data_IF_450039342216
#
_entry.id   IF_450039342216
#
_cell.length_a   1.000
_cell.length_b   1.000
_cell.length_c   1.000
_cell.angle_alpha   90.00
_cell.angle_beta   90.00
_cell.angle_gamma   90.00
#
_symmetry.space_group_name_H-M   'P 1'
#
loop_
_entity.id
_entity.type
_entity.pdbx_description
1 polymer ?
#
# COMPACT_ATOMS: atom_id res chain seq x y z
N UNK A 1 17.31 27.46 9.43
CA UNK A 1 16.99 27.08 8.43
C UNK A 1 16.76 25.90 8.58
N UNK A 2 15.69 25.21 8.57
CA UNK A 2 14.88 24.27 8.60
C UNK A 2 14.62 23.23 7.70
N UNK A 3 14.93 22.15 7.38
CA UNK A 3 14.47 21.56 5.97
C UNK A 3 14.24 19.79 6.50
N UNK A 4 13.32 19.88 7.21
CA UNK A 4 13.04 18.66 7.63
C UNK A 4 12.71 17.14 6.49
N UNK A 5 13.33 16.72 7.21
CA UNK A 5 13.85 15.28 6.41
C UNK A 5 12.40 14.35 7.26
N UNK A 6 11.49 13.57 6.68
CA UNK A 6 10.74 12.28 7.15
C UNK A 6 11.05 10.78 7.10
N UNK A 7 11.75 9.97 7.42
CA UNK A 7 12.17 8.46 7.31
C UNK A 7 10.68 8.11 7.30
N UNK A 8 10.24 7.10 6.89
CA UNK A 8 9.83 5.93 6.68
C UNK A 8 11.04 4.81 7.23
N UNK A 9 10.72 4.67 8.58
CA UNK A 9 11.57 3.08 9.16
C UNK A 9 10.50 1.82 8.88
N UNK A 10 10.81 0.99 8.36
CA UNK A 10 10.33 -0.44 7.64
C UNK A 10 11.21 -1.21 8.38
N UNK A 11 12.06 -1.11 9.22
CA UNK A 11 13.38 -2.08 9.25
C UNK A 11 12.82 -3.03 10.47
N UNK A 12 13.61 -4.44 10.96
CA UNK A 12 12.84 -5.04 11.93
C UNK A 12 14.07 -6.05 12.41
N UNK A 13 14.18 -6.13 13.75
CA UNK A 13 14.78 -6.66 14.29
C UNK A 13 14.67 -7.00 15.89
N UNK A 14 15.00 -8.35 16.27
CA UNK A 14 14.75 -9.48 17.36
C UNK A 14 14.73 -8.84 18.61
N UNK A 15 13.84 -9.32 19.16
CA UNK A 15 14.60 -9.69 20.69
C UNK A 15 13.31 -11.13 20.65
N UNK A 16 14.23 -12.16 21.75
CA UNK A 16 13.02 -13.35 21.75
C UNK A 16 13.04 -14.16 23.35
N UNK A 17 12.10 -14.65 24.00
CA UNK A 17 12.06 -15.49 24.66
C UNK A 17 11.57 -16.94 24.49
N UNK A 18 11.10 -18.07 25.08
CA UNK A 18 10.57 -19.27 24.90
C UNK A 18 9.21 -19.03 26.53
N UNK A 19 8.06 -19.53 26.09
CA UNK A 19 7.76 -21.27 26.30
C UNK A 19 6.52 -21.18 25.77
N UNK A 20 5.90 -23.16 25.75
CA UNK A 20 4.57 -23.62 25.65
C UNK A 20 3.68 -23.81 26.19
N UNK A 21 2.51 -23.89 26.13
CA UNK A 21 1.65 -24.69 26.69
C UNK A 21 0.70 -25.16 25.40
N UNK A 22 -0.08 -26.30 25.99
CA UNK A 22 -0.51 -27.66 25.84
C UNK A 22 -2.07 -27.76 24.58
N UNK A 23 -1.91 -28.69 24.30
CA UNK A 23 -3.13 -29.25 23.61
C UNK A 23 -4.51 -29.42 24.48
N UNK A 24 -5.66 -29.44 23.96
CA UNK A 24 -6.93 -29.61 24.26
C UNK A 24 -7.60 -30.67 22.69
N UNK A 25 -8.12 -31.66 22.89
CA UNK A 25 -8.87 -31.95 21.95
C UNK A 25 -10.37 -33.03 22.27
N UNK A 26 -11.42 -33.09 21.73
CA UNK A 26 -11.41 -33.68 20.20
C UNK A 26 -12.37 -33.02 19.39
N UNK A 27 -13.72 -33.68 18.83
CA UNK A 27 -14.36 -32.90 17.77
C UNK A 27 -16.20 -32.58 18.14
N UNK A 28 -16.93 -31.93 17.58
CA UNK A 28 -18.35 -32.47 17.22
C UNK A 28 -18.88 -32.31 15.94
N UNK A 29 -19.56 -33.10 15.34
CA UNK A 29 -19.63 -33.65 14.38
C UNK A 29 -21.55 -32.89 13.71
N UNK A 30 -21.64 -32.52 12.96
CA UNK A 30 -23.10 -31.44 12.81
C UNK A 30 -23.45 -31.04 10.89
N UNK A 31 -24.03 -31.96 10.66
CA UNK A 31 -23.77 -31.54 8.89
C UNK A 31 -25.65 -32.15 8.65
N UNK A 32 -25.52 -30.31 8.29
CA UNK A 32 -27.23 -29.69 7.92
C UNK A 32 -27.47 -29.72 6.41
N UNK A 33 -27.89 -30.56 5.16
CA UNK A 33 -27.58 -29.80 3.91
C UNK A 33 -29.37 -29.14 4.21
N UNK A 34 -29.01 -28.07 3.38
CA UNK A 34 -30.34 -27.51 3.16
C UNK A 34 -29.78 -26.29 2.00
N UNK A 35 -31.05 -27.22 0.53
CA UNK A 35 -30.82 -26.06 -0.89
C UNK A 35 -31.83 -25.39 -0.66
N UNK A 36 -31.99 -23.96 -1.07
CA UNK A 36 -32.45 -23.38 -2.66
C UNK A 36 -32.61 -22.04 -2.84
N UNK A 37 -32.50 -21.45 -4.15
CA UNK A 37 -33.26 -20.12 -4.43
C UNK A 37 -32.74 -18.51 -3.96
N UNK A 38 -31.91 -18.49 -4.95
CA UNK A 38 -31.49 -16.89 -5.41
C UNK A 38 -33.60 -16.18 -5.34
N UNK A 39 -33.39 -14.96 -5.52
CA UNK A 39 -34.38 -14.13 -5.40
C UNK A 39 -33.66 -12.63 -5.38
N UNK A 40 -33.94 -12.05 -6.38
CA UNK A 40 -33.08 -10.45 -6.49
C UNK A 40 -34.01 -9.55 -5.43
N UNK A 41 -32.83 -8.38 -4.85
CA UNK A 41 -33.60 -7.37 -4.26
C UNK A 41 -33.06 -6.11 -5.06
N UNK A 42 -33.92 -5.37 -5.72
CA UNK A 42 -34.27 -4.49 -6.63
C UNK A 42 -34.17 -3.17 -5.78
N UNK A 43 -33.06 -2.45 -6.29
CA UNK A 43 -32.51 -0.46 -5.48
C UNK A 43 -33.75 0.12 -6.39
N UNK A 44 -34.37 0.96 -5.57
CA UNK A 44 -34.90 2.26 -6.05
C UNK A 44 -34.17 3.51 -5.29
N UNK A 45 -33.90 4.56 -5.88
CA UNK A 45 -32.86 5.63 -5.22
C UNK A 45 -33.60 6.35 -4.80
N UNK A 46 -32.97 6.96 -3.12
CA UNK A 46 -33.78 7.95 -2.75
C UNK A 46 -34.02 9.25 -2.97
N UNK A 47 -34.78 10.07 -3.20
CA UNK A 47 -35.09 11.47 -3.51
C UNK A 47 -34.59 12.54 -2.75
N UNK A 48 -33.40 13.38 -3.30
CA UNK A 48 -32.87 14.68 -2.58
C UNK A 48 -34.42 15.52 -2.55
N UNK A 49 -34.49 15.95 -0.96
CA UNK A 49 -35.12 16.72 -0.98
C UNK A 49 -34.58 18.50 0.24
N UNK A 50 -35.05 19.91 -0.20
CA UNK A 50 -34.56 20.36 0.89
C UNK A 50 -33.53 20.68 1.28
N UNK A 51 -32.89 21.94 0.68
CA UNK A 51 -31.95 22.74 1.87
C UNK A 51 -32.99 23.25 2.52
N UNK A 52 -32.17 23.25 3.86
CA UNK A 52 -32.60 24.36 4.87
C UNK A 52 -31.65 25.05 5.49
N UNK A 53 -31.61 26.65 4.80
CA UNK A 53 -30.89 27.56 5.44
C UNK A 53 -31.21 28.11 6.98
N UNK A 54 -29.81 27.45 8.34
CA UNK A 54 -30.16 28.46 9.30
C UNK A 54 -29.32 29.48 9.58
N UNK A 55 -29.83 30.39 10.45
CA UNK A 55 -29.24 31.95 10.23
C UNK A 55 -27.61 31.86 11.14
N UNK A 56 -26.69 32.37 10.31
CA UNK A 56 -25.47 32.72 11.35
C UNK A 56 -26.04 33.59 12.04
N UNK A 57 -25.53 33.30 13.69
CA UNK A 57 -25.96 34.55 15.06
C UNK A 57 -24.66 34.76 16.11
N UNK A 58 -24.20 36.13 15.75
CA UNK A 58 -22.71 35.91 16.12
C UNK A 58 -22.59 36.48 17.97
N UNK A 59 -21.82 35.79 18.07
CA UNK A 59 -21.64 36.21 19.66
C UNK A 59 -20.15 36.07 19.88
N UNK A 60 -19.48 37.79 20.23
CA UNK A 60 -18.08 38.05 20.43
C UNK A 60 -17.67 37.34 21.70
N UNK A 61 -16.62 36.66 21.57
CA UNK A 61 -15.57 36.67 22.82
C UNK A 61 -14.46 36.39 22.86
N UNK A 62 -13.46 37.43 23.54
CA UNK A 62 -12.33 37.55 23.33
C UNK A 62 -10.96 36.22 23.50
N UNK A 63 -10.79 35.43 22.68
CA UNK A 63 -10.17 34.36 22.85
C UNK A 63 -8.07 35.34 23.28
N UNK A 64 -7.77 34.61 24.30
CA UNK A 64 -6.31 35.21 24.93
C UNK A 64 -5.43 35.05 23.80
N UNK A 65 -4.86 36.06 23.77
CA UNK A 65 -3.92 36.15 22.68
C UNK A 65 -2.08 35.14 23.28
N UNK A 66 -2.84 34.03 22.78
CA UNK A 66 -0.93 33.47 23.18
C UNK A 66 0.28 33.83 22.41
N UNK A 67 0.76 34.59 23.13
CA UNK A 67 1.79 35.26 22.50
C UNK A 67 3.16 34.62 22.94
N UNK A 68 2.95 33.26 21.93
CA UNK A 68 4.29 32.36 22.02
C UNK A 68 5.42 32.99 21.09
N UNK A 69 6.70 33.53 21.93
CA UNK A 69 7.92 33.50 21.64
C UNK A 69 9.30 32.38 22.15
N UNK A 70 8.21 31.31 21.77
CA UNK A 70 9.12 30.44 22.51
C UNK A 70 9.77 29.64 21.28
N UNK A 71 11.59 30.22 21.15
CA UNK A 71 12.45 30.10 19.80
C UNK A 71 12.52 28.21 19.56
N UNK A 72 11.78 27.23 20.02
CA UNK A 72 12.08 25.84 19.50
C UNK A 72 12.03 25.34 18.15
N UNK A 73 13.47 25.04 17.34
CA UNK A 73 13.27 24.12 15.99
C UNK A 73 11.95 23.42 16.05
N UNK A 74 10.98 23.41 14.94
CA UNK A 74 9.69 22.65 15.07
C UNK A 74 9.92 21.74 14.21
N UNK A 75 10.46 20.31 14.73
CA UNK A 75 10.92 19.58 14.48
C UNK A 75 9.54 18.69 13.54
N UNK A 76 9.64 18.08 12.29
CA UNK A 76 8.20 17.44 11.54
C UNK A 76 7.79 16.31 12.53
N UNK A 77 6.70 16.27 12.28
CA UNK A 77 5.86 15.44 12.60
C UNK A 77 6.07 14.04 11.82
N UNK A 78 6.56 13.29 12.34
CA UNK A 78 7.11 11.69 11.81
C UNK A 78 5.73 11.30 11.40
N UNK A 79 5.83 10.50 10.38
CA UNK A 79 4.74 9.67 9.68
C UNK A 79 5.24 8.51 9.66
N UNK A 80 4.60 6.97 10.63
CA UNK A 80 4.58 6.39 11.75
C UNK A 80 3.25 5.16 10.70
N UNK A 81 4.80 4.51 9.41
CA UNK A 81 3.76 3.31 8.95
C UNK A 81 4.05 1.85 9.75
N UNK A 82 5.24 1.75 10.83
CA UNK A 82 4.99 0.58 11.62
C UNK A 82 3.33 0.36 12.55
N UNK A 83 3.22 1.89 12.72
CA UNK A 83 1.59 2.36 13.37
C UNK A 83 0.36 1.97 12.54
N UNK A 84 0.69 2.49 11.10
CA UNK A 84 -0.85 2.88 10.60
C UNK A 84 -0.63 1.08 9.84
N UNK A 85 -0.02 0.53 9.75
CA UNK A 85 0.24 -0.90 9.14
C UNK A 85 -0.22 -1.60 10.31
N UNK A 86 -0.14 -1.47 11.65
CA UNK A 86 -0.75 -2.36 12.42
C UNK A 86 -2.17 -2.08 12.61
N UNK A 87 -2.30 -1.04 12.79
CA UNK A 87 -4.13 -0.62 12.41
C UNK A 87 -5.02 -1.52 11.70
N UNK A 88 -4.16 -0.92 10.05
CA UNK A 88 -4.77 -1.67 8.86
C UNK A 88 -4.86 -3.12 9.61
N UNK A 89 -3.80 -3.90 10.01
CA UNK A 89 -3.98 -5.86 10.24
C UNK A 89 -4.78 -5.84 11.27
N UNK A 90 -4.94 -5.44 12.53
CA UNK A 90 -5.97 -5.15 13.45
C UNK A 90 -7.47 -5.39 12.67
N UNK A 91 -7.83 -3.85 11.90
CA UNK A 91 -9.07 -3.88 10.80
C UNK A 91 -8.86 -5.69 9.91
N UNK A 92 -8.18 -5.57 9.30
CA UNK A 92 -8.66 -6.56 8.79
C UNK A 92 -8.54 -7.91 9.41
N UNK A 93 -8.28 -8.36 10.67
CA UNK A 93 -8.30 -9.27 11.31
C UNK A 93 -9.64 -9.49 11.74
N UNK A 94 -10.31 -8.21 12.55
CA UNK A 94 -11.86 -8.15 12.59
C UNK A 94 -12.56 -9.11 11.45
N UNK A 95 -12.66 -8.18 10.17
CA UNK A 95 -13.13 -8.45 8.95
C UNK A 95 -12.74 -10.28 8.26
N UNK A 96 -11.70 -10.52 8.50
CA UNK A 96 -11.52 -12.03 8.40
C UNK A 96 -12.08 -12.80 9.18
N UNK A 97 -11.86 -12.68 10.61
CA UNK A 97 -13.06 -13.11 11.56
C UNK A 97 -14.34 -13.47 11.35
N UNK A 98 -15.31 -12.16 11.49
CA UNK A 98 -16.54 -11.94 10.73
C UNK A 98 -16.68 -12.89 9.60
N UNK A 99 -15.93 -12.77 8.33
CA UNK A 99 -16.33 -13.70 7.17
C UNK A 99 -16.01 -15.56 7.54
N UNK A 100 -15.60 -15.62 8.29
CA UNK A 100 -15.30 -16.88 8.88
C UNK A 100 -16.36 -17.18 9.72
N UNK A 101 -16.82 -16.49 10.59
CA UNK A 101 -18.58 -16.71 11.24
C UNK A 101 -19.31 -16.52 10.38
N UNK A 102 -19.38 -15.77 9.66
CA UNK A 102 -20.70 -16.04 8.92
C UNK A 102 -20.77 -16.74 7.54
N UNK A 103 -20.06 -17.60 7.21
CA UNK A 103 -19.54 -18.28 5.81
C UNK A 103 -18.87 -19.60 5.92
N UNK A 104 -17.52 -19.59 7.00
CA UNK A 104 -16.97 -20.84 7.01
C UNK A 104 -15.87 -20.64 6.03
N UNK A 105 -15.24 -19.37 5.51
CA UNK A 105 -14.27 -19.12 4.52
C UNK A 105 -13.44 -18.06 5.01
N UNK A 106 -12.57 -18.30 4.96
CA UNK A 106 -11.46 -16.72 4.66
C UNK A 106 -10.70 -16.56 3.56
N UNK A 107 -10.23 -15.36 3.67
CA UNK A 107 -9.43 -15.62 2.11
C UNK A 107 -8.24 -16.13 2.15
N UNK A 108 -7.58 -16.05 0.42
CA UNK A 108 -6.51 -17.12 0.24
C UNK A 108 -5.71 -16.28 -0.37
N UNK A 109 -4.02 -15.86 -0.23
CA UNK A 109 -3.10 -15.31 -0.76
C UNK A 109 -2.09 -16.68 -1.58
N UNK A 110 -1.85 -16.61 -2.84
CA UNK A 110 -0.83 -17.34 -3.11
C UNK A 110 0.32 -16.36 -3.75
N UNK A 111 1.41 -17.02 -2.91
CA UNK A 111 2.53 -16.47 -3.53
C UNK A 111 3.66 -17.24 -4.13
N UNK A 112 3.98 -16.66 -5.47
CA UNK A 112 4.98 -17.53 -6.20
C UNK A 112 6.60 -16.64 -6.32
N UNK A 113 7.97 -17.33 -5.50
CA UNK A 113 9.32 -17.00 -5.55
C UNK A 113 9.63 -17.74 -6.63
N UNK A 114 10.80 -16.79 -7.62
CA UNK A 114 11.85 -17.03 -8.23
C UNK A 114 13.28 -17.11 -7.65
N UNK A 115 14.09 -17.99 -7.68
CA UNK A 115 15.70 -17.66 -7.08
C UNK A 115 15.59 -17.73 -5.59
N UNK A 116 16.58 -17.90 -5.19
CA UNK A 116 16.62 -17.60 -3.71
C UNK A 116 17.64 -15.93 -3.24
N UNK A 117 17.03 -15.35 -4.14
CA UNK A 117 17.26 -13.31 -3.54
C UNK A 117 16.62 -13.47 -1.98
N UNK A 118 18.13 -13.16 -1.04
CA UNK A 118 17.78 -13.00 -0.52
C UNK A 118 16.91 -11.45 0.36
N UNK A 119 16.57 -10.93 -0.30
CA UNK A 119 15.64 -9.31 -0.24
C UNK A 119 14.00 -10.48 -0.96
N UNK A 120 14.29 -10.82 -1.90
CA UNK A 120 12.57 -11.48 -1.90
C UNK A 120 12.68 -12.94 -1.55
N UNK A 121 13.34 -13.18 -0.98
CA UNK A 121 12.94 -14.23 0.47
C UNK A 121 12.44 -13.96 1.56
N UNK A 122 13.22 -12.91 1.83
CA UNK A 122 12.41 -11.92 2.87
C UNK A 122 11.50 -10.90 2.64
N UNK A 123 11.24 -10.44 2.07
CA UNK A 123 9.77 -10.30 1.41
C UNK A 123 8.56 -11.23 1.54
N UNK A 124 8.89 -12.44 0.58
CA UNK A 124 7.81 -13.26 1.17
C UNK A 124 7.72 -13.80 2.23
N UNK A 125 8.57 -14.49 2.84
CA UNK A 125 8.16 -14.36 4.62
C UNK A 125 7.60 -13.23 5.36
N UNK A 126 7.67 -11.95 5.17
CA UNK A 126 7.14 -11.16 5.71
C UNK A 126 5.58 -11.16 5.00
N UNK A 127 5.13 -11.20 4.17
CA UNK A 127 3.84 -11.05 3.18
C UNK A 127 2.85 -12.84 3.99
N UNK A 128 3.88 -13.94 4.22
CA UNK A 128 3.45 -15.26 4.28
C UNK A 128 2.97 -14.69 6.22
N UNK A 129 3.66 -14.08 6.98
CA UNK A 129 3.78 -14.15 7.92
C UNK A 129 2.58 -12.93 8.69
N UNK A 130 2.71 -12.10 7.90
CA UNK A 130 1.45 -11.07 7.98
C UNK A 130 -0.55 -11.71 7.56
N UNK A 131 -0.48 -12.62 6.30
CA UNK A 131 -1.63 -13.49 6.06
C UNK A 131 -1.82 -14.11 7.39
N UNK A 132 -0.65 -14.77 8.42
CA UNK A 132 -0.57 -15.53 9.03
C UNK A 132 -1.42 -15.05 10.47
N UNK A 133 -0.67 -13.53 10.72
CA UNK A 133 -1.45 -12.58 11.58
C UNK A 133 -2.57 -12.13 11.39
N UNK A 134 -3.22 -12.34 10.37
CA UNK A 134 -4.62 -11.48 10.73
C UNK A 134 -5.63 -12.70 9.64
N UNK A 135 -5.66 -14.32 10.08
CA UNK A 135 -6.10 -15.59 9.83
C UNK A 135 -6.71 -15.82 8.31
N UNK A 136 -5.43 -15.12 7.19
CA UNK A 136 -5.85 -15.52 6.05
C UNK A 136 -4.80 -16.27 5.19
N UNK A 137 -5.37 -17.38 4.75
CA UNK A 137 -4.64 -18.38 3.87
C UNK A 137 -3.18 -18.72 3.46
N UNK A 138 -2.08 -18.68 3.20
CA UNK A 138 -1.02 -18.52 2.52
C UNK A 138 -0.43 -19.61 1.86
N UNK A 139 -0.38 -19.91 0.32
CA UNK A 139 -0.10 -20.54 -0.32
C UNK A 139 1.36 -19.95 -0.96
N UNK A 140 2.27 -20.74 -0.91
CA UNK A 140 3.61 -20.81 -1.19
C UNK A 140 4.16 -21.55 -2.42
N UNK A 141 4.79 -21.00 -3.54
CA UNK A 141 5.66 -21.81 -4.20
C UNK A 141 6.80 -21.24 -4.73
N UNK A 142 8.06 -21.96 -4.60
CA UNK A 142 9.40 -21.85 -4.48
C UNK A 142 9.55 -22.10 -6.08
N UNK A 143 10.23 -21.50 -7.10
CA UNK A 143 11.10 -22.21 -8.27
C UNK A 143 12.95 -21.53 -8.07
N UNK A 144 13.48 -22.94 -8.93
CA UNK A 144 15.02 -21.91 -8.90
C UNK A 144 15.42 -21.22 -10.00
N UNK A 145 16.08 -20.22 -9.77
CA UNK A 145 16.37 -19.32 -10.55
C UNK A 145 16.52 -19.63 -12.44
N UNK A 146 16.95 -20.93 -12.26
CA UNK A 146 17.13 -21.71 -13.62
C UNK A 146 15.75 -21.98 -14.27
N UNK A 147 14.51 -21.82 -14.04
CA UNK A 147 13.10 -22.10 -13.97
C UNK A 147 12.52 -21.48 -15.12
N UNK A 148 11.73 -22.33 -16.52
CA UNK A 148 11.04 -21.58 -17.32
C UNK A 148 9.95 -20.68 -17.05
N UNK A 149 9.68 -19.73 -17.83
CA UNK A 149 8.88 -18.74 -17.90
C UNK A 149 7.58 -19.28 -17.82
N UNK A 150 7.26 -20.45 -18.42
CA UNK A 150 5.94 -21.87 -18.33
C UNK A 150 5.80 -22.02 -17.37
N UNK A 151 6.95 -22.45 -16.43
CA UNK A 151 6.43 -22.78 -15.32
C UNK A 151 5.84 -21.97 -14.28
N UNK A 152 6.72 -20.89 -14.45
CA UNK A 152 5.90 -20.04 -13.70
C UNK A 152 4.35 -19.95 -14.30
N UNK A 153 4.06 -19.61 -15.16
CA UNK A 153 2.80 -19.23 -15.85
C UNK A 153 2.22 -20.33 -15.61
N UNK A 154 2.30 -21.54 -15.67
CA UNK A 154 1.69 -22.91 -15.13
C UNK A 154 1.33 -23.02 -13.75
N UNK A 155 1.85 -22.47 -12.90
CA UNK A 155 1.89 -22.19 -11.16
C UNK A 155 0.56 -20.90 -11.38
N UNK A 156 0.69 -19.98 -11.97
CA UNK A 156 -0.29 -18.94 -12.09
C UNK A 156 -1.10 -19.18 -12.57
N UNK A 157 -1.64 -20.23 -13.62
CA UNK A 157 -3.03 -20.45 -14.23
C UNK A 157 -3.80 -21.87 -13.50
N UNK A 158 -2.35 -22.39 -12.57
CA UNK A 158 -3.12 -23.79 -11.64
C UNK A 158 -4.13 -22.37 -10.59
N UNK A 159 -3.37 -21.22 -9.88
CA UNK A 159 -3.92 -20.51 -8.90
C UNK A 159 -5.09 -19.11 -9.39
N UNK A 160 -5.08 -19.57 -10.74
CA UNK A 160 -6.29 -18.56 -11.29
C UNK A 160 -7.31 -19.18 -11.06
N UNK A 161 -7.46 -21.13 -11.39
CA UNK A 161 -8.28 -21.79 -11.32
C UNK A 161 -8.72 -22.28 -10.36
N UNK A 162 -7.80 -22.04 -9.16
CA UNK A 162 -7.98 -22.59 -7.59
C UNK A 162 -9.27 -21.43 -7.09
N UNK A 163 -10.51 -22.09 -6.65
CA UNK A 163 -11.42 -21.35 -5.80
C UNK A 163 -10.89 -20.70 -4.08
N UNK A 164 -9.63 -21.50 -3.38
CA UNK A 164 -9.41 -21.19 -2.45
C UNK A 164 -7.97 -20.26 -2.35
N UNK A 165 -7.74 -19.54 -3.74
CA UNK A 165 -7.18 -18.68 -4.01
C UNK A 165 -8.05 -17.53 -4.25
N UNK A 166 -7.72 -16.58 -3.46
CA UNK A 166 -8.56 -15.17 -3.83
C UNK A 166 -7.41 -13.91 -4.34
N UNK A 167 -5.86 -14.25 -4.08
CA UNK A 167 -4.87 -13.06 -4.81
C UNK A 167 -3.35 -14.05 -4.89
N UNK A 168 -3.16 -13.82 -5.86
CA UNK A 168 -2.07 -14.07 -6.22
C UNK A 168 -0.70 -12.77 -6.70
N UNK A 169 0.41 -13.18 -5.75
CA UNK A 169 1.27 -11.79 -5.91
C UNK A 169 2.83 -13.12 -6.80
N UNK A 170 3.32 -12.47 -7.47
CA UNK A 170 4.41 -12.70 -8.71
C UNK A 170 5.62 -11.92 -7.66
N UNK A 171 6.71 -12.52 -6.67
CA UNK A 171 8.22 -11.56 -6.04
C UNK A 171 8.70 -11.28 -7.14
N UNK A 172 8.45 -9.97 -7.40
CA UNK A 172 9.56 -9.14 -8.25
C UNK A 172 11.56 -9.10 -7.54
N UNK A 173 12.23 -8.43 -8.08
CA UNK A 173 12.21 -9.18 -9.59
C UNK A 173 12.55 -10.76 -10.12
N UNK A 174 12.13 -10.48 -11.33
CA UNK A 174 12.11 -11.93 -11.47
C UNK A 174 13.72 -11.85 -12.16
N UNK A 175 14.24 -13.52 -12.40
CA UNK A 175 15.36 -13.51 -13.14
C UNK A 175 16.09 -13.19 -14.74
N UNK A 176 16.57 -12.60 -15.39
CA UNK A 176 16.92 -11.67 -16.48
C UNK A 176 16.33 -12.18 -17.75
N UNK A 177 15.84 -14.03 -17.73
CA UNK A 177 15.54 -14.11 -18.92
C UNK A 177 14.40 -14.73 -18.91
N UNK A 178 13.67 -14.12 -18.13
CA UNK A 178 11.66 -14.09 -18.45
C UNK A 178 11.49 -12.61 -18.89
N UNK A 179 10.11 -12.73 -19.31
CA UNK A 179 9.74 -11.29 -19.45
C UNK A 179 8.93 -11.45 -18.43
N UNK A 180 9.34 -10.20 -17.50
CA UNK A 180 8.05 -9.82 -16.34
C UNK A 180 6.91 -9.01 -16.82
N UNK A 181 6.36 -8.71 -17.52
CA UNK A 181 5.14 -8.61 -17.94
C UNK A 181 4.24 -9.86 -18.53
N UNK A 182 4.88 -10.11 -19.31
CA UNK A 182 4.50 -11.95 -19.60
C UNK A 182 4.05 -12.44 -18.28
N UNK A 183 5.00 -12.37 -17.46
CA UNK A 183 4.06 -13.61 -16.17
C UNK A 183 3.65 -12.53 -15.52
N UNK A 184 3.41 -11.13 -15.26
CA UNK A 184 2.50 -10.35 -14.46
C UNK A 184 0.99 -10.42 -15.09
N UNK A 185 0.97 -10.33 -16.48
CA UNK A 185 -0.14 -10.44 -17.43
C UNK A 185 -0.84 -11.81 -17.79
N UNK A 186 -0.38 -12.53 -16.68
CA UNK A 186 -0.46 -14.20 -16.63
C UNK A 186 -2.21 -14.06 -15.58
N UNK A 187 -1.52 -13.29 -14.55
CA UNK A 187 -2.72 -13.29 -13.33
C UNK A 187 -3.79 -12.29 -13.44
N UNK A 188 -4.98 -13.86 -13.67
CA UNK A 188 -6.14 -12.65 -13.51
C UNK A 188 -6.36 -11.60 -12.82
N UNK A 189 -7.34 -10.85 -13.64
CA UNK A 189 -6.87 -9.14 -13.17
C UNK A 189 -8.22 -9.30 -11.88
N UNK A 190 -9.07 -10.16 -11.67
CA UNK A 190 -9.58 -10.58 -10.13
C UNK A 190 -8.67 -11.32 -9.44
N UNK A 191 -7.93 -11.77 -9.48
CA UNK A 191 -6.52 -12.15 -8.33
C UNK A 191 -5.20 -11.19 -8.23
N UNK A 192 -5.48 -10.28 -8.83
CA UNK A 192 -4.23 -9.35 -9.70
C UNK A 192 -3.88 -8.64 -8.20
N UNK A 193 -3.82 -8.78 -6.49
CA UNK A 193 -3.79 -8.18 -5.44
C UNK A 193 -2.76 -7.46 -5.54
N UNK A 194 -1.60 -7.28 -6.21
CA UNK A 194 -0.17 -6.31 -6.36
C UNK A 194 -0.61 -4.92 -7.37
N UNK A 195 -1.68 -5.37 -8.09
CA UNK A 195 -2.45 -4.49 -9.12
C UNK A 195 -1.30 -3.97 -10.48
N UNK A 196 -0.56 -4.91 -10.82
CA UNK A 196 0.38 -5.00 -11.80
C UNK A 196 -0.10 -5.02 -13.07
N UNK A 197 -1.29 -6.19 -13.49
CA UNK A 197 -2.05 -5.85 -14.77
C UNK A 197 -2.50 -5.06 -15.44
N UNK A 198 -1.99 -4.62 -16.68
CA UNK A 198 -1.89 -3.58 -17.42
C UNK A 198 -3.84 -2.83 -17.13
N UNK A 199 -4.60 -4.25 -17.24
CA UNK A 199 -6.36 -3.12 -16.91
C UNK A 199 -6.42 -2.53 -16.04
N UNK A 200 -5.78 -2.68 -14.60
CA UNK A 200 -5.90 -2.36 -13.54
C UNK A 200 -5.20 -0.79 -13.52
N UNK A 201 -4.23 -0.62 -13.87
CA UNK A 201 -3.23 0.63 -14.42
C UNK A 201 -4.00 1.33 -15.50
N UNK A 202 -4.64 0.75 -16.16
CA UNK A 202 -5.43 1.28 -17.32
C UNK A 202 -6.51 2.48 -16.67
N UNK A 203 -7.32 0.66 -15.93
CA UNK A 203 -8.83 1.46 -15.10
C UNK A 203 -8.24 2.50 -14.45
N UNK A 204 -7.47 2.62 -13.73
CA UNK A 204 -6.45 3.78 -12.76
C UNK A 204 -6.70 5.06 -13.97
N UNK A 205 -5.80 5.16 -14.53
CA UNK A 205 -5.65 6.00 -15.59
C UNK A 205 -7.04 6.47 -15.63
N UNK A 206 -7.81 6.05 -16.36
CA UNK A 206 -9.58 6.52 -17.02
C UNK A 206 -10.13 7.34 -15.69
N UNK A 207 -10.68 8.30 -16.44
CA UNK A 207 -12.47 9.09 -15.30
C UNK A 207 -12.97 8.50 -15.37
N UNK A 208 -14.00 7.88 -14.76
CA UNK A 208 -15.48 7.01 -14.77
C UNK A 208 -15.33 6.09 -14.45
N UNK A 209 -13.74 5.36 -14.46
CA UNK A 209 -13.89 3.71 -14.28
C UNK A 209 -13.27 3.63 -12.94
N UNK A 210 -13.23 2.71 -12.22
CA UNK A 210 -11.83 2.07 -11.38
C UNK A 210 -11.68 0.55 -11.42
N UNK A 211 -10.19 0.26 -10.91
CA UNK A 211 -9.72 -0.68 -10.87
C UNK A 211 -10.13 -2.04 -9.76
N UNK A 212 -9.65 -3.31 -9.99
CA UNK A 212 -10.09 -4.31 -9.26
C UNK A 212 -9.25 -4.19 -8.10
N UNK A 213 -7.68 -3.82 -8.57
CA UNK A 213 -6.78 -4.01 -7.23
C UNK A 213 -5.70 -2.35 -7.81
N UNK A 214 -5.29 -1.70 -6.68
CA UNK A 214 -4.19 -0.44 -7.14
C UNK A 214 -3.24 -1.15 -6.53
N UNK A 215 -1.53 -0.52 -6.98
CA UNK A 215 -0.57 -1.25 -6.55
C UNK A 215 -0.35 -0.40 -5.10
N UNK A 216 0.32 -1.78 -4.37
CA UNK A 216 0.35 -1.59 -3.07
C UNK A 216 0.82 -0.49 -2.61
N UNK A 217 2.30 -0.86 -3.31
CA UNK A 217 2.88 0.58 -2.32
C UNK A 217 2.25 2.08 -2.69
N UNK A 218 1.91 2.50 -3.71
CA UNK A 218 1.56 3.58 -4.29
C UNK A 218 -0.12 4.00 -2.88
N UNK A 219 -0.79 2.80 -3.43
CA UNK A 219 -2.11 3.27 -2.17
C UNK A 219 -1.81 3.06 -0.91
N UNK A 220 -0.33 2.31 -0.38
CA UNK A 220 -0.11 2.22 1.64
C UNK A 220 0.80 3.79 1.06
N UNK A 221 1.34 4.45 0.21
CA UNK A 221 1.59 6.31 0.36
C UNK A 221 0.18 6.85 0.17
N UNK A 222 -0.90 6.77 -0.26
CA UNK A 222 -2.14 7.86 -0.16
C UNK A 222 -2.70 7.41 1.40
N UNK A 223 -2.99 6.05 1.28
CA UNK A 223 -3.36 5.51 3.21
C UNK A 223 -2.55 6.48 4.39
N UNK A 224 -1.57 6.52 4.27
CA UNK A 224 -0.57 6.80 5.22
C UNK A 224 -1.11 8.98 4.98
N UNK A 225 -1.19 9.36 4.18
CA UNK A 225 -1.51 10.64 4.10
C UNK A 225 -3.03 10.82 4.83
N UNK A 226 -3.92 9.78 4.07
CA UNK A 226 -5.54 9.72 5.14
C UNK A 226 -5.19 9.93 6.54
N UNK A 227 -4.44 8.54 7.22
CA UNK A 227 -4.10 8.83 8.48
C UNK A 227 -4.09 9.63 8.90
N UNK A 228 -3.22 10.80 8.20
CA UNK A 228 -2.40 11.67 8.76
C UNK A 228 -3.14 12.78 8.58
N UNK A 229 -4.36 12.95 8.20
CA UNK A 229 -5.28 14.30 8.10
C UNK A 229 -4.63 15.15 6.68
N UNK A 230 -3.72 14.59 6.00
CA UNK A 230 -2.82 15.48 5.25
C UNK A 230 -4.15 16.01 3.93
N UNK A 231 -4.58 16.79 3.66
CA UNK A 231 -5.27 17.45 2.11
C UNK A 231 -4.33 17.43 1.46
N UNK A 232 -4.91 16.38 0.38
CA UNK A 232 -4.21 16.35 -1.01
C UNK A 232 -4.72 16.99 -2.24
N UNK A 233 -6.07 17.33 -1.74
CA UNK A 233 -6.69 18.67 -2.85
C UNK A 233 -6.77 19.94 -3.20
N UNK A 234 -6.14 20.33 -4.18
CA UNK A 234 -5.77 21.25 -5.08
C UNK A 234 -4.17 21.70 -4.35
N UNK A 235 -3.27 20.73 -3.86
CA UNK A 235 -2.09 20.56 -3.43
C UNK A 235 -1.42 20.43 -4.63
N UNK A 236 0.08 20.62 -4.58
CA UNK A 236 0.91 20.33 -5.33
C UNK A 236 1.93 18.96 -5.12
N UNK A 237 1.97 18.25 -5.61
CA UNK A 237 2.08 16.87 -5.57
C UNK A 237 3.25 16.79 -6.61
N UNK A 238 4.64 16.30 -6.07
CA UNK A 238 5.68 15.85 -6.54
C UNK A 238 6.20 14.33 -6.68
N UNK A 239 5.73 13.31 -7.71
CA UNK A 239 6.20 12.02 -7.97
C UNK A 239 7.92 11.84 -8.23
N UNK A 240 8.86 11.48 -7.43
CA UNK A 240 10.26 11.48 -8.21
C UNK A 240 10.34 9.98 -8.48
N UNK A 241 10.36 9.67 -9.58
CA UNK A 241 10.27 8.49 -10.35
C UNK A 241 9.46 8.04 -11.18
N UNK A 242 9.39 7.28 -12.20
CA UNK A 242 8.38 6.65 -12.77
C UNK A 242 8.47 5.44 -13.24
N UNK A 243 8.24 4.60 -12.10
CA UNK A 243 8.64 3.26 -12.75
C UNK A 243 7.10 2.75 -12.94
N UNK A 244 6.69 1.62 -12.93
CA UNK A 244 5.02 1.00 -13.52
C UNK A 244 4.75 0.99 -12.32
N UNK A 245 5.15 -0.02 -11.62
CA UNK A 245 4.52 -0.32 -9.79
C UNK A 245 4.89 0.65 -8.97
N UNK A 246 5.46 2.08 -9.12
CA UNK A 246 5.35 2.89 -7.64
C UNK A 246 4.79 3.94 -8.58
N UNK A 247 5.86 4.86 -9.20
CA UNK A 247 6.06 6.17 -9.51
C UNK A 247 4.78 6.35 -10.74
N UNK A 248 4.78 5.70 -11.38
CA UNK A 248 3.43 6.23 -12.22
C UNK A 248 1.82 5.92 -11.54
N UNK A 249 1.48 4.86 -10.99
CA UNK A 249 0.33 4.51 -10.06
C UNK A 249 0.40 5.70 -9.25
N UNK A 250 1.11 6.60 -8.16
CA UNK A 250 0.89 6.87 -7.46
C UNK A 250 0.35 8.45 -7.62
N UNK A 251 1.40 8.75 -9.15
CA UNK A 251 1.06 10.10 -9.63
C UNK A 251 -0.74 9.95 -10.08
N UNK A 252 -0.87 8.99 -10.12
CA UNK A 252 -2.60 8.78 -11.06
C UNK A 252 -3.20 8.93 -10.15
N UNK A 253 -2.65 7.97 -8.39
CA UNK A 253 -4.23 8.34 -7.07
C UNK A 253 -4.12 10.01 -6.85
N UNK A 254 -2.92 10.61 -6.72
CA UNK A 254 -2.83 11.94 -6.23
C UNK A 254 -3.83 12.60 -7.11
N UNK A 255 -3.65 12.24 -8.54
CA UNK A 255 -4.66 12.92 -9.70
C UNK A 255 -5.95 12.72 -9.67
N UNK A 256 -6.52 11.60 -9.10
CA UNK A 256 -7.66 10.70 -8.95
C UNK A 256 -8.31 11.98 -7.58
N UNK A 257 -7.34 12.27 -6.76
CA UNK A 257 -7.67 13.37 -5.45
C UNK A 257 -7.72 14.91 -5.09
N UNK A 258 -7.59 15.15 -6.94
CA UNK A 258 -7.36 16.48 -7.27
C UNK A 258 -6.49 17.41 -7.15
N UNK A 259 -5.29 16.77 -7.21
CA UNK A 259 -3.70 17.38 -6.72
C UNK A 259 -3.66 17.87 -7.85
N UNK A 260 -2.37 18.38 -8.27
CA UNK A 260 -1.74 19.31 -9.28
C UNK A 260 -0.10 18.24 -8.95
N UNK A 261 -0.60 17.63 -10.32
CA UNK A 261 0.82 16.49 -10.14
C UNK A 261 2.09 16.61 -11.08
N UNK A 262 3.30 16.61 -10.91
CA UNK A 262 4.46 16.46 -11.40
C UNK A 262 5.03 15.31 -11.38
N UNK A 263 5.32 14.70 -12.44
CA UNK A 263 6.51 13.88 -12.50
C UNK A 263 7.78 13.96 -12.86
N UNK A 264 8.81 13.92 -11.71
CA UNK A 264 10.16 14.34 -11.71
C UNK A 264 10.76 12.76 -12.45
N UNK A 265 11.79 12.96 -12.91
CA UNK A 265 13.04 11.39 -13.35
C UNK A 265 14.35 12.20 -13.72
N UNK A 266 15.10 11.52 -14.16
CA UNK A 266 16.61 11.02 -14.18
C UNK A 266 16.83 12.08 -15.40
N UNK A 267 15.58 12.74 -16.71
CA UNK A 267 16.02 13.54 -17.60
C UNK A 267 15.10 14.59 -17.67
N UNK A 268 14.35 14.88 -15.89
CA UNK A 268 14.14 16.17 -15.88
C UNK A 268 15.31 17.36 -15.34
N UNK A 269 15.05 18.19 -16.37
CA UNK A 269 15.98 20.00 -15.47
C UNK A 269 15.75 20.47 -15.05
N UNK A 270 16.63 20.88 -13.47
CA UNK A 270 16.70 21.47 -12.82
C UNK A 270 15.58 20.52 -11.47
N UNK A 271 15.30 19.33 -11.41
CA UNK A 271 14.55 19.26 -10.40
C UNK A 271 14.02 19.65 -8.83
N UNK A 272 15.22 19.68 -8.56
CA UNK A 272 15.15 20.91 -7.30
C UNK A 272 14.24 22.02 -7.15
N UNK A 273 14.13 22.61 -8.31
CA UNK A 273 13.25 24.21 -8.48
C UNK A 273 11.91 23.21 -8.94
N UNK A 274 11.29 22.32 -9.21
CA UNK A 274 10.03 21.67 -9.48
C UNK A 274 9.71 21.56 -7.84
N UNK A 275 10.27 20.65 -6.83
CA UNK A 275 10.35 20.30 -5.63
C UNK A 275 10.21 21.18 -4.55
N UNK A 276 10.98 21.99 -4.75
CA UNK A 276 11.05 23.30 -3.51
C UNK A 276 9.26 23.95 -3.64
N UNK A 277 8.75 23.84 -4.71
CA UNK A 277 7.21 24.07 -4.77
C UNK A 277 6.18 23.13 -4.26
N UNK A 278 6.61 21.87 -4.23
CA UNK A 278 5.83 20.63 -3.61
C UNK A 278 5.15 20.92 -2.00
N UNK A 279 3.62 20.84 -2.24
CA UNK A 279 3.09 20.36 -0.64
C UNK A 279 3.20 18.98 -0.42
N UNK A 280 3.67 17.93 -1.04
CA UNK A 280 3.35 16.71 -1.00
C UNK A 280 4.48 15.92 -1.89
N UNK A 281 5.32 15.22 -1.22
CA UNK A 281 6.96 14.90 -1.83
C UNK A 281 6.64 13.40 -2.04
N UNK A 282 6.55 12.25 -3.16
CA UNK A 282 6.52 10.98 -2.53
C UNK A 282 7.94 10.71 -3.64
N UNK A 283 9.10 9.66 -2.99
CA UNK A 283 9.92 9.77 -3.44
C UNK A 283 9.97 8.13 -3.63
N UNK A 284 10.33 7.88 -5.07
CA UNK A 284 10.52 6.22 -5.55
C UNK A 284 11.30 6.01 -6.54
N UNK A 285 12.59 7.10 -6.10
CA UNK A 285 13.99 6.31 -7.05
C UNK A 285 14.67 5.16 -6.78
N UNK A 286 15.34 4.99 -5.67
CA UNK A 286 16.13 3.81 -5.01
C UNK A 286 17.57 4.22 -5.06
N UNK A 287 17.39 5.27 -5.31
CA UNK A 287 19.03 5.85 -4.91
C UNK A 287 19.09 6.90 -3.43
N UNK A 288 20.15 6.65 -2.65
CA UNK A 288 20.06 7.27 -1.26
C UNK A 288 20.61 8.15 -1.29
N UNK A 289 20.13 9.51 -0.53
CA UNK A 289 20.09 10.39 -0.03
C UNK A 289 20.08 11.15 -1.56
N UNK A 290 19.51 11.18 -2.90
CA UNK A 290 19.36 11.70 -3.92
C UNK A 290 18.42 13.23 -3.70
N UNK A 291 17.23 13.17 -2.88
CA UNK A 291 16.36 14.09 -2.45
C UNK A 291 16.68 14.86 -1.39
N UNK A 292 17.44 16.47 -1.37
CA UNK A 292 18.16 16.91 -0.32
C UNK A 292 16.85 17.53 0.30
N UNK A 293 17.04 17.91 1.52
CA UNK A 293 15.70 18.43 2.36
C UNK A 293 16.24 20.46 1.66
N UNK A 294 17.57 20.65 1.23
CA UNK A 294 17.54 22.00 0.64
C UNK A 294 16.35 22.31 -0.43
N UNK A 295 16.10 20.28 -1.11
CA UNK A 295 15.30 21.06 -2.19
C UNK A 295 13.23 20.34 -1.77
N UNK A 296 13.30 20.73 -0.36
CA UNK A 296 11.77 20.88 0.11
C UNK A 296 11.41 21.73 0.40
N UNK A 297 10.07 22.53 0.16
CA UNK A 297 9.32 23.46 1.00
C UNK A 297 9.22 23.07 2.03
N UNK A 298 9.29 24.50 3.19
CA UNK A 298 8.98 23.88 4.55
C UNK A 298 7.59 24.10 4.61
N UNK A 299 7.01 22.97 5.65
CA UNK A 299 6.04 22.50 5.84
C UNK A 299 5.25 21.31 4.88
N UNK A 300 6.17 20.72 3.72
CA UNK A 300 6.21 19.96 3.06
C UNK A 300 5.75 18.54 3.61
N UNK A 301 5.00 17.59 2.97
CA UNK A 301 4.88 16.21 3.78
C UNK A 301 5.45 15.45 2.57
N UNK A 302 6.16 14.47 3.28
CA UNK A 302 7.27 13.63 2.22
C UNK A 302 7.23 12.25 3.19
N UNK A 303 6.62 11.55 1.76
CA UNK A 303 6.83 9.98 1.87
C UNK A 303 8.40 9.60 0.87
N UNK A 304 8.74 8.96 1.71
CA UNK A 304 10.42 7.85 0.40
C UNK A 304 10.06 6.75 0.74
N UNK A 305 9.62 5.72 -0.49
CA UNK A 305 9.95 4.49 -0.60
C UNK A 305 11.25 3.98 -0.76
N UNK A 306 12.52 4.82 -0.61
CA UNK A 306 13.65 4.30 -1.03
C UNK A 306 14.05 3.42 0.29
N UNK A 307 14.14 2.31 -0.07
CA UNK A 307 14.38 0.78 0.96
C UNK A 307 15.93 1.16 0.30
N UNK A 308 16.89 1.65 0.94
CA UNK A 308 18.14 1.46 0.70
C UNK A 308 19.33 1.00 1.45
N UNK A 309 20.24 0.00 1.26
CA UNK A 309 20.96 -0.67 2.33
C UNK A 309 22.45 0.97 2.09
N UNK A 310 23.20 1.01 3.49
CA UNK A 310 23.46 2.26 3.63
C UNK A 310 24.63 2.01 4.23
N UNK A 311 26.24 2.07 4.25
CA UNK A 311 27.22 2.03 5.08
C UNK A 311 26.85 3.13 6.39
N UNK A 312 26.64 2.81 7.29
CA UNK A 312 27.24 3.53 7.94
C UNK A 312 28.29 3.62 8.61
N UNK A 313 29.24 5.03 8.02
CA UNK A 313 30.40 5.37 8.29
C UNK A 313 29.78 6.13 10.06
N UNK A 314 30.62 5.15 10.85
CA UNK A 314 30.96 5.36 12.25
C UNK A 314 31.53 6.85 12.16
N UNK A 315 31.62 7.97 12.54
CA UNK A 315 32.23 8.65 13.02
C UNK A 315 33.05 8.50 13.97
N UNK A 316 34.09 8.10 14.27
CA UNK A 316 34.83 8.19 15.38
C UNK A 316 35.44 9.65 15.85
#
# INVERSE_FOLDING_TARGET
MSSSLVFIDSSTSTASHLLPFSRITTPFNGAVSLRRSVGPFNVRPFVLSSLRTLSVNSSNNPSPVINDKSGGEASAKVIDGKMVAKQIRDEITAEVLKMKEAIGVVPGLAVILVGDRKDSVTYVRNKKKACESVGINSFEVRLPEDSTEQEVIKFISKFNNDPSVHGILVQLPLPSHMDEQNVLNAVDIEKDVDGFHPLNIGRLAMRGRDPLFVPCTPKGCIELLHRYAVEIKGKRAVVIGRSNIVGMPAALLLQREDATVSIVHSRTKNPEEIIKHADIIISAVGQPNMVRGSWLKPGAVVIDVGINPVEVRKIL
#
